data_IF_808147105667
#
_entry.id   IF_808147105667
#
_cell.length_a   1.000
_cell.length_b   1.000
_cell.length_c   1.000
_cell.angle_alpha   90.00
_cell.angle_beta   90.00
_cell.angle_gamma   90.00
#
_symmetry.space_group_name_H-M   'P 1'
#
loop_
_entity.id
_entity.type
_entity.pdbx_description
1 polymer ?
#
# COMPACT_ATOMS: atom_id res chain seq x y z
N UNK A 1 7.35 -2.98 -23.49
CA UNK A 1 8.62 -3.72 -24.33
C UNK A 1 9.07 -4.09 -22.90
N UNK A 2 9.35 -3.66 -21.60
CA UNK A 2 10.13 -4.62 -20.62
C UNK A 2 9.38 -5.99 -20.45
N UNK A 3 8.30 -6.59 -20.27
CA UNK A 3 7.20 -7.33 -20.03
C UNK A 3 7.99 -8.52 -20.94
N UNK A 4 7.41 -8.58 -22.19
CA UNK A 4 7.54 -9.29 -22.97
C UNK A 4 9.26 -9.47 -23.25
N UNK A 5 10.39 -8.69 -22.63
CA UNK A 5 11.52 -9.40 -22.99
C UNK A 5 11.63 -10.08 -21.56
N UNK A 6 11.14 -9.85 -20.33
CA UNK A 6 11.25 -10.69 -19.22
C UNK A 6 10.92 -12.02 -19.67
N UNK A 7 9.43 -11.75 -20.31
CA UNK A 7 9.40 -13.60 -20.40
C UNK A 7 9.69 -14.49 -21.08
N UNK A 8 10.59 -13.87 -22.31
CA UNK A 8 11.64 -14.28 -23.35
C UNK A 8 12.77 -15.04 -22.63
N UNK A 9 13.14 -14.19 -21.86
CA UNK A 9 14.99 -14.46 -21.15
C UNK A 9 14.63 -15.06 -19.51
N UNK A 10 13.78 -14.95 -18.92
CA UNK A 10 13.09 -15.71 -17.53
C UNK A 10 13.80 -14.45 -16.74
N UNK A 11 13.58 -14.55 -15.74
CA UNK A 11 13.25 -13.04 -14.85
C UNK A 11 14.49 -12.53 -14.35
N UNK A 12 15.81 -13.91 -13.76
CA UNK A 12 16.69 -13.19 -13.70
C UNK A 12 17.93 -12.55 -14.59
N UNK A 13 17.70 -12.71 -15.62
CA UNK A 13 19.04 -11.77 -16.70
C UNK A 13 17.99 -10.51 -16.61
N UNK A 14 17.15 -10.19 -16.74
CA UNK A 14 16.41 -8.62 -16.62
C UNK A 14 16.42 -8.40 -15.51
N UNK A 15 16.57 -9.24 -13.84
CA UNK A 15 16.53 -8.32 -12.36
C UNK A 15 17.77 -7.69 -12.18
N UNK A 16 19.01 -8.90 -12.52
CA UNK A 16 20.19 -8.53 -12.38
C UNK A 16 21.43 -7.09 -13.07
N UNK A 17 20.69 -7.16 -14.67
CA UNK A 17 21.17 -5.93 -14.85
C UNK A 17 20.24 -4.50 -14.27
N UNK A 18 18.91 -4.95 -13.69
CA UNK A 18 18.12 -3.54 -13.34
C UNK A 18 18.74 -3.47 -12.01
N UNK A 19 19.06 -4.18 -10.89
CA UNK A 19 20.49 -4.08 -9.82
C UNK A 19 20.92 -3.42 -10.20
N UNK A 20 22.21 -4.12 -11.15
CA UNK A 20 23.56 -3.49 -11.40
C UNK A 20 23.48 -1.64 -11.50
N UNK A 21 22.20 -1.85 -12.92
CA UNK A 21 21.97 -0.11 -12.51
C UNK A 21 21.56 0.55 -11.61
N UNK A 22 20.87 0.16 -10.49
CA UNK A 22 20.60 0.51 -9.46
C UNK A 22 21.44 0.80 -8.20
N UNK A 23 22.47 -0.01 -8.45
CA UNK A 23 23.52 0.04 -7.41
C UNK A 23 24.33 1.20 -8.37
N UNK A 24 24.65 1.59 -9.62
CA UNK A 24 25.48 3.05 -10.41
C UNK A 24 24.32 3.55 -9.92
N UNK A 25 23.48 3.95 -10.06
CA UNK A 25 22.69 4.89 -9.58
C UNK A 25 22.84 5.92 -8.33
N UNK A 26 22.81 4.80 -6.98
CA UNK A 26 23.52 4.90 -5.85
C UNK A 26 24.71 5.49 -5.97
N UNK A 27 25.85 5.31 -6.65
CA UNK A 27 27.12 5.37 -6.50
C UNK A 27 27.22 6.95 -7.17
N UNK A 28 26.33 7.03 -8.19
CA UNK A 28 26.17 8.75 -8.48
C UNK A 28 25.86 9.51 -8.24
N UNK A 29 24.69 9.24 -7.27
CA UNK A 29 23.83 10.08 -6.61
C UNK A 29 24.92 10.65 -5.16
N UNK A 30 25.33 9.37 -4.54
CA UNK A 30 27.01 9.67 -3.38
C UNK A 30 27.73 10.44 -3.98
N UNK A 31 28.62 10.78 -5.33
CA UNK A 31 29.35 11.71 -5.20
C UNK A 31 29.45 12.73 -6.52
N UNK A 32 27.41 12.62 -6.86
CA UNK A 32 27.11 13.70 -7.62
C UNK A 32 27.22 15.47 -7.05
N UNK A 33 28.17 15.80 -7.85
CA UNK A 33 28.44 17.59 -7.60
C UNK A 33 28.09 18.25 -8.58
N UNK A 34 27.07 17.77 -9.47
CA UNK A 34 26.43 18.50 -10.80
C UNK A 34 25.03 18.23 -10.88
N UNK A 35 24.52 18.77 -11.36
CA UNK A 35 22.84 18.81 -12.09
C UNK A 35 22.90 17.41 -13.07
N UNK A 36 23.69 17.22 -13.54
CA UNK A 36 23.90 16.57 -15.38
C UNK A 36 24.04 15.11 -14.38
N UNK A 37 24.87 14.91 -13.50
CA UNK A 37 25.45 14.06 -12.76
C UNK A 37 23.82 13.42 -11.93
N UNK A 38 23.14 14.28 -11.10
CA UNK A 38 21.68 13.90 -11.44
C UNK A 38 20.72 13.28 -12.03
N UNK A 39 20.70 13.80 -13.21
CA UNK A 39 20.04 13.76 -14.52
C UNK A 39 20.26 12.31 -14.89
N UNK A 40 21.58 11.88 -14.98
CA UNK A 40 21.74 10.69 -15.09
C UNK A 40 21.55 9.89 -14.63
N UNK A 41 22.03 9.90 -12.99
CA UNK A 41 21.53 9.22 -12.01
C UNK A 41 19.44 8.86 -11.60
N UNK A 42 18.89 9.81 -12.04
CA UNK A 42 17.63 9.57 -12.61
C UNK A 42 17.30 8.87 -13.53
N UNK A 43 18.12 9.07 -14.28
CA UNK A 43 17.82 8.05 -16.04
C UNK A 43 17.94 6.46 -15.50
N UNK A 44 19.42 6.53 -14.92
CA UNK A 44 19.16 5.09 -14.42
C UNK A 44 18.17 4.40 -13.64
N UNK A 45 18.09 5.41 -12.18
CA UNK A 45 17.19 5.02 -11.47
C UNK A 45 15.41 4.86 -12.08
N UNK A 46 14.71 5.53 -13.21
CA UNK A 46 14.05 5.36 -13.78
C UNK A 46 14.18 3.76 -14.79
N UNK A 47 14.93 3.21 -15.39
CA UNK A 47 14.92 2.34 -16.39
C UNK A 47 15.08 0.85 -15.09
N UNK A 48 16.14 0.95 -14.00
CA UNK A 48 15.50 -0.12 -13.01
C UNK A 48 14.39 -0.67 -12.74
N UNK A 49 14.26 0.87 -11.68
CA UNK A 49 12.30 0.86 -11.42
C UNK A 49 11.15 0.31 -12.12
N UNK A 50 11.61 0.71 -13.62
CA UNK A 50 10.68 0.21 -14.72
C UNK A 50 10.69 -1.33 -14.88
N UNK A 51 11.86 -1.71 -14.86
CA UNK A 51 12.08 -3.28 -15.47
C UNK A 51 12.02 -4.15 -13.82
N UNK A 52 12.45 -3.69 -12.96
CA UNK A 52 11.92 -4.74 -11.10
C UNK A 52 10.15 -4.16 -11.59
N UNK A 53 9.31 -3.58 -11.86
CA UNK A 53 8.04 -3.29 -11.58
C UNK A 53 7.44 -3.75 -12.43
N UNK A 54 7.96 -4.18 -14.12
CA UNK A 54 7.18 -5.24 -15.19
C UNK A 54 7.46 -6.65 -14.40
N UNK A 55 8.91 -6.98 -14.27
CA UNK A 55 8.87 -7.97 -13.75
C UNK A 55 8.44 -8.82 -12.67
N UNK A 56 7.95 -7.59 -12.10
CA UNK A 56 7.48 -8.14 -10.27
C UNK A 56 5.68 -8.39 -10.68
N UNK A 57 5.06 -7.55 -11.68
CA UNK A 57 3.87 -7.69 -12.11
C UNK A 57 3.94 -9.27 -12.62
N UNK A 58 4.20 -9.18 -13.70
CA UNK A 58 4.45 -10.92 -14.65
C UNK A 58 4.44 -12.05 -13.94
N UNK A 59 5.39 -11.46 -12.04
CA UNK A 59 5.50 -12.45 -11.30
C UNK A 59 4.48 -12.96 -10.84
N UNK A 60 3.62 -11.58 -10.47
CA UNK A 60 2.41 -12.25 -9.73
C UNK A 60 1.94 -12.42 -10.61
N UNK A 61 1.23 -12.30 -11.80
CA UNK A 61 0.43 -12.82 -12.71
C UNK A 61 0.35 -14.40 -13.06
N UNK A 62 1.60 -14.82 -12.96
CA UNK A 62 2.49 -16.48 -13.28
C UNK A 62 1.73 -16.71 -12.20
N UNK A 63 1.68 -16.39 -11.00
CA UNK A 63 1.77 -17.20 -9.57
C UNK A 63 0.21 -17.12 -9.41
N UNK A 64 -0.98 -15.91 -9.52
CA UNK A 64 -1.67 -16.12 -9.35
C UNK A 64 -2.86 -16.97 -10.23
N UNK A 65 -2.44 -16.77 -11.22
CA UNK A 65 -2.74 -17.61 -12.65
C UNK A 65 -2.77 -19.12 -12.60
N UNK A 66 -1.48 -19.61 -11.82
CA UNK A 66 -0.98 -20.77 -11.27
C UNK A 66 -2.73 -21.42 -9.84
N UNK A 67 -2.14 -20.52 -9.17
CA UNK A 67 -3.25 -20.63 -7.76
C UNK A 67 -4.40 -20.90 -8.53
N UNK A 68 -5.50 -20.07 -9.53
CA UNK A 68 -6.56 -20.10 -9.97
C UNK A 68 -6.82 -21.27 -10.38
N UNK A 69 -6.42 -22.00 -11.39
CA UNK A 69 -6.02 -23.04 -11.94
C UNK A 69 -5.90 -22.49 -13.61
N UNK A 70 -5.63 -21.68 -13.89
CA UNK A 70 -4.93 -20.90 -15.27
C UNK A 70 -3.49 -20.20 -15.13
N UNK A 71 -2.91 -21.16 -15.28
CA UNK A 71 -1.45 -21.54 -15.51
C UNK A 71 -1.27 -20.08 -16.74
N UNK A 72 -2.14 -20.67 -17.70
CA UNK A 72 -1.99 -19.40 -19.03
C UNK A 72 -2.15 -17.84 -19.20
N UNK A 73 -2.70 -17.79 -17.82
CA UNK A 73 -3.14 -16.51 -17.57
C UNK A 73 -1.99 -15.19 -17.97
N UNK A 74 -1.21 -15.67 -17.95
CA UNK A 74 0.49 -14.96 -18.30
C UNK A 74 0.84 -14.80 -19.81
N UNK A 75 -0.60 -15.29 -20.71
CA UNK A 75 -0.20 -14.86 -21.72
C UNK A 75 -1.09 -15.23 -22.35
N UNK A 76 -2.46 -14.77 -21.71
CA UNK A 76 -3.81 -14.36 -22.02
C UNK A 76 -3.96 -12.86 -22.59
N UNK A 77 -4.35 -11.90 -23.78
CA UNK A 77 -3.85 -11.43 -24.36
C UNK A 77 -4.72 -9.94 -23.75
N UNK A 78 -5.29 -10.07 -22.88
CA UNK A 78 -5.78 -9.32 -21.44
C UNK A 78 -4.93 -8.84 -20.53
N UNK A 79 -4.03 -9.95 -20.26
CA UNK A 79 -3.63 -9.45 -18.89
C UNK A 79 -1.74 -9.23 -20.08
N UNK A 80 -1.25 -9.36 -20.97
CA UNK A 80 -0.09 -9.88 -21.67
C UNK A 80 -0.19 -8.65 -22.78
N UNK A 81 -1.16 -8.01 -22.97
CA UNK A 81 -1.53 -7.27 -24.57
C UNK A 81 -0.34 -6.24 -24.24
N UNK A 82 -0.33 -5.09 -25.30
CA UNK A 82 0.33 -4.06 -25.26
C UNK A 82 -0.55 -2.99 -24.75
N UNK A 83 -0.60 -1.49 -24.36
CA UNK A 83 -1.35 -0.76 -23.24
C UNK A 83 -2.58 -1.01 -23.47
N UNK A 84 -3.24 -1.42 -22.10
CA UNK A 84 -4.89 -1.37 -21.15
C UNK A 84 -4.99 -0.30 -21.64
N UNK A 85 -6.16 -0.72 -23.00
CA UNK A 85 -6.80 0.58 -23.20
C UNK A 85 -8.08 0.62 -22.02
N UNK A 86 -8.80 1.60 -21.83
CA UNK A 86 -9.75 2.27 -21.23
C UNK A 86 -11.28 1.00 -21.57
N UNK A 87 -11.14 0.72 -22.59
CA UNK A 87 -12.02 -0.49 -23.34
C UNK A 87 -11.87 -2.03 -22.52
N UNK A 88 -11.03 -1.89 -22.52
CA UNK A 88 -10.24 -3.76 -21.79
C UNK A 88 -10.68 -3.85 -20.64
N UNK A 89 -11.05 -2.72 -19.76
CA UNK A 89 -11.31 -3.26 -18.20
C UNK A 89 -12.39 -3.38 -18.09
N UNK A 90 -13.57 -3.94 -18.80
CA UNK A 90 -14.53 -4.51 -18.47
C UNK A 90 -13.72 -6.60 -18.31
N UNK A 91 -13.48 -6.53 -19.70
CA UNK A 91 -13.06 -7.98 -20.14
C UNK A 91 -12.13 -8.31 -18.82
N UNK A 92 -11.39 -7.45 -18.46
CA UNK A 92 -10.18 -7.56 -17.04
C UNK A 92 -10.46 -7.72 -15.85
N UNK A 93 -11.58 -6.85 -16.41
CA UNK A 93 -12.33 -6.88 -14.38
C UNK A 93 -13.34 -8.50 -14.21
N UNK A 94 -13.60 -8.72 -15.50
CA UNK A 94 -14.32 -9.94 -15.84
C UNK A 94 -13.42 -11.28 -15.02
N UNK A 95 -12.73 -11.22 -15.84
CA UNK A 95 -11.34 -12.44 -15.85
C UNK A 95 -10.63 -11.99 -14.35
N UNK A 96 -10.25 -11.24 -13.73
CA UNK A 96 -10.14 -11.52 -12.32
C UNK A 96 -10.98 -11.62 -11.08
N UNK A 97 -12.55 -11.01 -11.77
CA UNK A 97 -13.04 -12.40 -10.89
C UNK A 97 -13.50 -13.35 -10.83
N UNK A 98 -13.53 -14.24 -12.21
CA UNK A 98 -13.28 -15.54 -12.57
C UNK A 98 -12.03 -16.44 -11.77
N UNK A 99 -10.90 -15.49 -12.05
CA UNK A 99 -9.74 -15.73 -10.93
C UNK A 99 -10.17 -15.87 -9.57
N UNK A 100 -10.53 -14.78 -8.96
CA UNK A 100 -10.91 -14.45 -7.25
C UNK A 100 -11.76 -15.20 -6.99
N UNK A 101 -12.35 -15.66 -7.35
CA UNK A 101 -13.46 -17.21 -6.98
C UNK A 101 -12.99 -18.51 -6.84
N UNK A 102 -11.78 -18.92 -7.59
CA UNK A 102 -10.74 -19.50 -7.75
C UNK A 102 -10.63 -20.58 -6.19
N UNK A 103 -10.49 -19.48 -5.32
CA UNK A 103 -10.00 -19.22 -3.79
C UNK A 103 -10.45 -18.66 -3.01
N UNK A 104 -10.64 -19.20 -2.04
CA UNK A 104 -11.16 -17.79 -0.22
C UNK A 104 -10.16 -17.12 -0.56
N UNK A 105 -10.40 -15.98 0.41
CA UNK A 105 -9.63 -14.95 0.97
C UNK A 105 -8.61 -15.16 1.50
N UNK A 106 -8.71 -16.31 2.33
CA UNK A 106 -7.69 -16.71 2.99
C UNK A 106 -6.79 -17.59 2.54
N UNK A 107 -7.15 -18.61 1.60
CA UNK A 107 -6.49 -19.47 0.48
C UNK A 107 -5.51 -18.57 0.00
N UNK A 108 -6.41 -17.45 -0.53
CA UNK A 108 -5.25 -16.11 -1.19
C UNK A 108 -4.26 -15.34 -0.17
N UNK A 109 -4.23 -15.28 0.74
CA UNK A 109 -3.41 -14.65 1.75
C UNK A 109 -2.85 -15.78 1.96
N UNK A 110 -2.32 -16.79 1.83
CA UNK A 110 -1.85 -17.86 2.01
C UNK A 110 -0.32 -17.97 1.06
N UNK A 111 -1.18 -17.87 0.17
CA UNK A 111 -0.66 -17.57 -1.76
C UNK A 111 0.33 -17.03 -1.70
N UNK A 112 0.00 -15.83 -1.08
CA UNK A 112 0.44 -14.50 -1.65
C UNK A 112 1.79 -13.93 -0.73
N UNK A 113 0.98 -14.30 0.75
CA UNK A 113 2.32 -14.24 1.94
C UNK A 113 3.63 -15.25 1.25
N UNK A 114 3.46 -17.00 1.26
CA UNK A 114 4.15 -17.50 0.23
C UNK A 114 4.94 -17.26 -0.73
N UNK A 115 4.61 -16.20 -1.62
CA UNK A 115 5.20 -15.66 -3.09
C UNK A 115 5.40 -14.28 -2.26
N UNK A 116 5.70 -13.21 -1.68
CA UNK A 116 5.67 -12.25 -1.05
C UNK A 116 4.98 -11.13 -1.69
N UNK A 117 3.93 -11.86 -2.14
CA UNK A 117 2.43 -10.37 -2.62
C UNK A 117 1.83 -9.88 -1.75
N UNK A 118 2.11 -8.62 -1.60
CA UNK A 118 1.10 -7.72 -0.62
C UNK A 118 -0.01 -7.96 -0.92
N UNK A 119 -0.89 -8.27 0.28
CA UNK A 119 -2.46 -8.88 -0.08
C UNK A 119 -3.16 -8.36 1.19
N UNK A 120 -3.93 -8.02 1.45
CA UNK A 120 -5.12 -8.21 2.76
C UNK A 120 -6.24 -8.10 2.65
N UNK A 121 -6.96 -8.85 3.56
CA UNK A 121 -8.76 -9.03 3.08
C UNK A 121 -9.28 -7.50 2.93
N UNK A 122 -10.38 -7.44 2.72
CA UNK A 122 -11.24 -6.44 3.06
C UNK A 122 -11.96 -6.32 4.15
N UNK A 123 -11.61 -5.66 5.28
CA UNK A 123 -12.39 -5.80 6.67
C UNK A 123 -13.86 -4.66 6.63
N UNK A 124 -15.02 -5.76 6.80
CA UNK A 124 -16.16 -4.74 7.07
C UNK A 124 -15.51 -3.93 8.17
N UNK A 125 -16.66 -2.93 8.28
CA UNK A 125 -16.55 -1.82 9.28
C UNK A 125 -16.64 -2.26 10.79
N UNK A 126 -18.08 -2.85 10.69
CA UNK A 126 -18.03 -3.72 12.05
C UNK A 126 -17.11 -4.36 12.49
N UNK A 127 -16.41 -5.19 12.01
CA UNK A 127 -15.36 -6.08 12.23
C UNK A 127 -13.65 -5.68 12.61
N UNK A 128 -13.38 -4.38 12.01
CA UNK A 128 -11.90 -3.78 11.75
C UNK A 128 -11.77 -3.66 12.58
N UNK A 129 -12.12 -2.93 13.90
CA UNK A 129 -11.74 -2.87 15.06
C UNK A 129 -11.34 -3.64 15.94
N UNK A 130 -11.51 -5.17 15.38
CA UNK A 130 -10.77 -6.33 16.00
C UNK A 130 -9.63 -6.99 15.39
N UNK A 131 -9.20 -5.77 14.40
CA UNK A 131 -8.40 -6.58 13.74
C UNK A 131 -6.79 -5.63 14.25
N UNK A 132 -5.58 -7.21 14.51
CA UNK A 132 -4.81 -6.42 14.95
C UNK A 132 -3.97 -5.39 14.45
N UNK A 133 -4.03 -5.03 13.51
CA UNK A 133 -3.47 -3.88 12.24
C UNK A 133 -4.27 -2.73 12.97
N UNK A 134 -5.19 -2.38 13.62
CA UNK A 134 -6.59 -1.56 13.61
C UNK A 134 -6.07 -1.27 15.19
N UNK A 135 -5.99 -2.40 16.08
CA UNK A 135 -5.76 -2.18 17.29
C UNK A 135 -4.37 -1.77 17.95
N UNK A 136 -3.35 -2.40 16.88
CA UNK A 136 -1.97 -2.55 17.84
C UNK A 136 -1.44 -1.39 16.93
N UNK A 137 -1.78 -0.86 15.95
CA UNK A 137 -1.49 -0.03 15.18
C UNK A 137 -2.53 1.41 15.77
N UNK A 138 -3.36 1.56 16.75
CA UNK A 138 -3.82 2.40 17.37
C UNK A 138 -4.80 3.86 16.70
N UNK A 139 -5.11 2.90 15.51
CA UNK A 139 -6.41 3.49 14.14
C UNK A 139 -7.23 3.95 14.70
N UNK A 140 -7.54 3.11 15.61
CA UNK A 140 -9.48 3.48 16.68
C UNK A 140 -8.91 2.94 17.21
N UNK A 141 -9.58 4.54 18.80
CA UNK A 141 -9.07 4.32 19.68
C UNK A 141 -10.27 4.45 20.71
N UNK A 142 -10.31 3.91 22.11
CA UNK A 142 -11.48 4.02 22.93
C UNK A 142 -11.34 5.23 23.89
N UNK A 143 -12.20 5.98 24.73
CA UNK A 143 -12.18 7.17 24.86
C UNK A 143 -14.14 7.24 25.99
N UNK A 144 -14.07 7.77 27.21
CA UNK A 144 -15.28 8.00 28.27
C UNK A 144 -16.09 8.75 27.74
N UNK A 145 -16.84 8.53 27.22
CA UNK A 145 -18.65 9.81 26.70
C UNK A 145 -18.88 9.87 28.16
N UNK A 146 -19.32 11.28 28.50
CA UNK A 146 -19.91 11.95 29.39
C UNK A 146 -21.31 10.87 29.04
N UNK A 147 -22.28 10.96 28.46
CA UNK A 147 -23.44 10.33 28.07
C UNK A 147 -23.62 9.56 27.56
N UNK A 148 -22.66 8.53 26.84
CA UNK A 148 -22.57 7.44 26.05
C UNK A 148 -21.97 6.52 26.36
N UNK A 149 -21.06 6.52 27.59
CA UNK A 149 -20.18 5.77 28.22
C UNK A 149 -18.86 5.76 27.08
N UNK A 150 -18.57 3.98 26.98
CA UNK A 150 -17.22 3.78 26.38
C UNK A 150 -17.56 3.83 24.94
N UNK A 151 -16.78 5.30 24.54
CA UNK A 151 -17.39 5.22 22.85
C UNK A 151 -15.36 5.11 21.82
N UNK A 152 -15.82 4.70 20.70
CA UNK A 152 -14.70 4.71 19.75
C UNK A 152 -14.52 5.58 18.98
N UNK A 153 -13.06 6.35 19.07
CA UNK A 153 -13.26 7.56 17.99
C UNK A 153 -11.82 6.84 17.45
N UNK A 154 -11.37 7.48 16.31
CA UNK A 154 -10.37 7.68 15.06
C UNK A 154 -9.18 8.38 16.11
N UNK A 155 -7.81 7.09 16.42
CA UNK A 155 -6.96 7.62 16.66
C UNK A 155 -5.78 8.45 15.92
N UNK A 156 -4.56 8.18 16.90
CA UNK A 156 -3.65 9.46 16.28
C UNK A 156 -2.73 8.62 15.20
N UNK A 157 -2.66 9.24 14.14
CA UNK A 157 -1.75 8.19 13.35
C UNK A 157 -0.54 8.83 13.03
N UNK A 158 0.07 9.25 14.26
CA UNK A 158 1.74 9.50 14.59
C UNK A 158 1.72 9.59 15.88
N UNK A 159 3.10 8.93 15.84
CA UNK A 159 3.60 8.36 16.98
C UNK A 159 4.70 9.62 17.24
N UNK A 160 5.22 9.69 18.09
CA UNK A 160 6.18 10.50 18.61
C UNK A 160 6.47 9.79 20.16
N UNK A 161 8.10 9.44 20.08
CA UNK A 161 9.01 9.13 20.80
C UNK A 161 8.82 10.32 22.58
N UNK A 162 9.19 11.20 22.34
CA UNK A 162 8.76 12.01 23.34
C UNK A 162 7.73 13.02 23.59
N UNK A 163 6.81 12.77 22.91
CA UNK A 163 5.58 13.58 22.94
C UNK A 163 4.53 12.75 22.28
N UNK A 164 4.02 11.43 23.04
CA UNK A 164 3.30 10.63 22.59
C UNK A 164 1.74 11.06 22.23
N UNK A 165 1.53 11.00 21.27
CA UNK A 165 0.06 11.25 21.27
C UNK A 165 -1.43 10.93 22.03
N UNK A 166 -2.22 11.78 22.70
CA UNK A 166 -3.33 10.96 23.26
C UNK A 166 -4.35 11.87 23.18
N UNK A 167 -6.01 11.19 23.50
CA UNK A 167 -6.91 12.08 23.44
C UNK A 167 -7.19 12.28 24.34
N UNK A 168 -6.97 13.66 24.70
CA UNK A 168 -6.99 14.22 26.36
C UNK A 168 -8.68 14.60 27.08
N UNK A 169 -9.36 14.80 25.90
CA UNK A 169 -10.86 15.35 26.03
C UNK A 169 -11.46 15.26 25.02
N UNK A 170 -12.15 14.45 24.83
CA UNK A 170 -13.69 14.76 23.41
C UNK A 170 -14.25 16.08 23.48
N UNK A 171 -15.03 16.16 22.52
CA UNK A 171 -15.30 17.11 22.00
C UNK A 171 -16.55 18.13 23.52
N UNK A 172 -16.08 18.95 23.35
CA UNK A 172 -17.09 19.66 24.65
C UNK A 172 -18.37 19.60 24.00
N UNK A 173 -19.33 19.57 25.16
CA UNK A 173 -21.01 19.55 25.25
C UNK A 173 -21.00 21.68 25.02
N UNK A 174 -22.26 21.62 24.36
CA UNK A 174 -21.97 23.55 24.13
C UNK A 174 -22.65 24.11 25.48
N UNK A 175 -21.80 25.20 25.81
CA UNK A 175 -21.61 25.61 27.23
C UNK A 175 -20.90 25.46 28.53
N UNK A 176 -20.57 23.82 27.94
CA UNK A 176 -19.33 23.28 28.81
C UNK A 176 -17.94 24.12 29.75
N UNK A 177 -17.72 24.95 28.88
CA UNK A 177 -16.20 25.63 28.84
C UNK A 177 -16.52 26.88 29.24
N UNK A 178 -17.93 27.81 29.27
CA UNK A 178 -18.37 29.32 29.46
C UNK A 178 -17.83 29.45 30.52
N UNK A 179 -18.41 28.85 32.05
CA UNK A 179 -17.70 30.20 33.01
C UNK A 179 -16.05 30.05 33.31
N UNK A 180 -15.56 28.94 32.78
CA UNK A 180 -13.98 28.85 32.74
C UNK A 180 -13.51 29.50 32.28
N UNK A 181 -13.85 30.03 30.72
CA UNK A 181 -13.46 31.14 30.00
C UNK A 181 -13.82 32.90 30.37
N UNK A 182 -14.58 32.16 30.89
CA UNK A 182 -15.32 34.30 31.77
C UNK A 182 -14.45 34.14 32.56
N UNK A 183 -14.21 33.35 33.94
CA UNK A 183 -13.07 33.27 35.04
C UNK A 183 -12.59 34.22 34.34
N UNK A 184 -11.49 33.16 32.98
CA UNK A 184 -10.19 33.84 33.07
C UNK A 184 -10.04 35.15 32.41
N UNK A 185 -10.82 35.59 31.44
CA UNK A 185 -11.19 37.11 31.11
C UNK A 185 -11.38 38.10 32.30
N UNK A 186 -12.00 37.49 33.55
CA UNK A 186 -12.26 38.38 34.47
C UNK A 186 -10.72 38.84 35.35
N UNK A 187 -9.85 37.11 35.46
CA UNK A 187 -8.73 37.38 36.43
C UNK A 187 -7.62 37.52 35.24
N UNK A 188 -7.58 38.17 34.02
CA UNK A 188 -6.61 38.81 32.98
C UNK A 188 -6.78 40.58 33.15
N UNK A 189 -7.56 40.99 33.88
CA UNK A 189 -7.96 42.45 34.38
C UNK A 189 -7.51 43.24 35.26
#
# INVERSE_FOLDING_TARGET
MSGVVSDRLGRKPVLLPALALALAACAIFATATTVVALIVARLFTGIAVGAVVSAGMAAVTDVAGTAAGRPDLAEDPRVSGDAIDSTDHEDLAALLETCAAALTTEEWAEVCAKHSIPMAPVLELDRAHDDPYVRDGHLLDTAEHPTEGTVRTIGIPLRFSATPGSIRRLAPVAGQDTEDVLAELDAAR
#
